data_IF_197812024711
#
_entry.id   IF_197812024711
#
_cell.length_a   1.000
_cell.length_b   1.000
_cell.length_c   1.000
_cell.angle_alpha   90.00
_cell.angle_beta   90.00
_cell.angle_gamma   90.00
#
_symmetry.space_group_name_H-M   'P 1'
#
loop_
_entity.id
_entity.type
_entity.pdbx_description
1 polymer ?
#
# COMPACT_ATOMS: atom_id res chain seq x y z
N UNK A 1 43.65 -74.98 -6.01
CA UNK A 1 43.32 -76.14 -5.67
C UNK A 1 42.11 -76.58 -4.49
N UNK A 2 40.88 -75.64 -4.30
CA UNK A 2 40.44 -76.75 -3.81
C UNK A 2 38.75 -75.83 -4.06
N UNK A 3 37.77 -76.47 -4.91
CA UNK A 3 35.98 -76.73 -4.70
C UNK A 3 35.66 -77.09 -4.02
N UNK A 4 34.42 -77.34 -3.84
CA UNK A 4 32.80 -78.26 -3.36
C UNK A 4 32.43 -77.50 -1.40
N UNK A 5 31.30 -77.21 -1.09
CA UNK A 5 29.88 -77.28 -2.27
C UNK A 5 28.93 -76.53 -1.23
N UNK A 6 28.22 -76.12 -1.73
CA UNK A 6 26.82 -75.86 -1.51
C UNK A 6 25.92 -75.80 -0.41
N UNK A 7 25.25 -74.59 0.16
CA UNK A 7 23.72 -74.84 1.12
C UNK A 7 23.15 -73.98 0.38
N UNK A 8 21.98 -74.32 -0.33
CA UNK A 8 20.59 -73.54 -0.47
C UNK A 8 19.91 -73.89 0.74
N UNK A 9 19.40 -72.71 1.49
CA UNK A 9 18.19 -72.95 2.57
C UNK A 9 16.99 -71.91 2.00
N UNK A 10 16.31 -72.08 1.82
CA UNK A 10 14.75 -71.45 1.48
C UNK A 10 14.31 -70.91 3.15
N UNK A 11 13.72 -69.45 3.39
CA UNK A 11 13.00 -69.23 4.05
C UNK A 11 12.53 -67.80 3.80
N UNK A 12 11.41 -67.95 3.32
CA UNK A 12 10.19 -66.23 3.34
C UNK A 12 10.68 -65.58 5.19
N UNK A 13 10.87 -64.23 3.85
CA UNK A 13 10.37 -63.20 5.35
C UNK A 13 9.65 -62.05 4.05
N UNK A 14 8.48 -61.69 4.66
CA UNK A 14 7.76 -60.78 3.79
C UNK A 14 8.42 -59.52 3.85
N UNK A 15 8.96 -59.16 3.30
CA UNK A 15 9.76 -57.29 3.17
C UNK A 15 8.03 -56.64 2.94
N UNK A 16 8.16 -55.81 4.14
CA UNK A 16 7.14 -54.41 4.35
C UNK A 16 7.80 -53.67 3.34
N UNK A 17 7.33 -53.44 2.04
CA UNK A 17 8.16 -52.50 1.66
C UNK A 17 7.53 -50.62 1.84
N UNK A 18 8.49 -50.48 3.36
CA UNK A 18 8.24 -48.85 3.93
C UNK A 18 8.06 -47.92 2.24
N UNK A 19 7.20 -47.51 1.98
CA UNK A 19 7.08 -46.32 1.28
C UNK A 19 7.33 -44.87 2.04
N UNK A 20 8.86 -44.93 2.47
CA UNK A 20 9.18 -43.19 3.17
C UNK A 20 8.63 -42.67 2.43
N UNK A 21 7.12 -42.17 2.19
CA UNK A 21 6.83 -40.63 2.34
C UNK A 21 7.14 -39.54 2.98
N UNK A 22 8.35 -39.42 2.56
CA UNK A 22 8.40 -38.07 2.76
C UNK A 22 7.95 -36.86 2.58
N UNK A 23 6.87 -36.68 3.15
CA UNK A 23 5.85 -35.38 2.87
C UNK A 23 6.95 -34.04 3.23
N UNK A 24 7.32 -33.29 1.98
CA UNK A 24 7.85 -32.60 2.22
C UNK A 24 6.84 -31.48 2.83
N UNK A 25 6.67 -31.39 4.20
CA UNK A 25 5.98 -30.39 4.86
C UNK A 25 6.35 -29.29 4.23
N UNK A 26 5.95 -28.27 3.11
CA UNK A 26 6.38 -27.16 2.90
C UNK A 26 5.73 -26.36 4.08
N UNK A 27 6.72 -25.65 4.66
CA UNK A 27 5.97 -24.87 5.80
C UNK A 27 6.14 -23.85 5.14
N UNK A 28 5.18 -22.75 4.92
CA UNK A 28 4.89 -21.83 4.44
C UNK A 28 6.03 -20.97 5.11
N UNK A 29 7.22 -20.41 4.24
CA UNK A 29 8.21 -19.44 4.27
C UNK A 29 7.14 -18.07 4.78
N UNK A 30 7.05 -17.83 5.67
CA UNK A 30 6.56 -16.37 6.48
C UNK A 30 7.96 -15.29 5.90
N UNK A 31 7.81 -14.93 4.99
CA UNK A 31 8.40 -13.52 4.82
C UNK A 31 8.36 -12.08 5.07
N UNK A 32 8.43 -12.48 6.41
CA UNK A 32 8.74 -11.10 7.30
C UNK A 32 9.65 -10.27 6.11
N UNK A 33 8.99 -9.60 5.65
CA UNK A 33 10.04 -8.03 4.93
C UNK A 33 10.67 -7.62 6.33
N UNK A 34 12.21 -7.97 6.18
CA UNK A 34 12.92 -7.66 6.89
C UNK A 34 13.30 -5.93 7.09
N UNK A 35 12.84 -5.18 7.86
CA UNK A 35 12.66 -3.76 8.14
C UNK A 35 13.91 -3.25 8.72
N UNK A 36 14.77 -2.15 7.89
CA UNK A 36 16.17 -1.82 8.39
C UNK A 36 15.67 -0.55 8.93
N UNK A 37 16.30 0.28 10.11
CA UNK A 37 16.69 1.53 10.29
C UNK A 37 17.93 1.68 10.82
N UNK A 38 18.57 3.02 10.80
CA UNK A 38 19.74 3.47 10.74
C UNK A 38 19.47 5.15 11.37
N UNK A 39 20.70 5.12 12.91
CA UNK A 39 20.37 6.43 13.46
C UNK A 39 22.04 6.84 13.68
N UNK A 40 22.15 8.15 14.11
CA UNK A 40 23.55 8.43 13.96
C UNK A 40 23.41 9.30 15.24
N UNK A 41 24.04 8.98 16.56
CA UNK A 41 24.01 10.36 17.97
C UNK A 41 25.56 11.32 17.88
N UNK A 42 26.01 11.93 18.16
CA UNK A 42 27.00 13.16 18.25
C UNK A 42 27.10 13.43 20.11
N UNK A 43 28.44 13.00 20.58
CA UNK A 43 28.67 13.57 21.74
C UNK A 43 29.75 13.91 21.84
N UNK A 44 29.71 14.94 22.83
CA UNK A 44 31.18 16.20 23.29
C UNK A 44 31.33 15.26 24.21
N UNK A 45 32.75 15.00 24.51
CA UNK A 45 33.01 14.00 25.93
C UNK A 45 33.83 15.21 26.53
N UNK A 46 33.83 14.93 27.72
CA UNK A 46 34.68 15.74 28.51
C UNK A 46 36.35 15.74 28.28
N UNK A 47 37.14 14.18 27.74
CA UNK A 47 38.02 13.72 27.71
C UNK A 47 38.14 13.71 25.97
N UNK A 48 39.38 13.98 25.37
CA UNK A 48 39.50 12.90 23.94
C UNK A 48 39.48 11.50 23.55
N UNK A 49 39.38 11.50 22.85
CA UNK A 49 39.15 9.60 23.07
C UNK A 49 40.26 8.97 22.52
N UNK A 50 39.93 7.48 22.81
CA UNK A 50 40.91 6.57 22.43
C UNK A 50 40.64 5.77 21.38
N UNK A 51 41.33 5.66 20.44
CA UNK A 51 41.37 4.21 19.43
C UNK A 51 39.68 4.01 18.96
N UNK A 52 39.19 5.72 18.74
CA UNK A 52 37.80 5.89 18.17
C UNK A 52 36.78 5.85 18.92
N UNK A 53 36.91 5.10 20.55
CA UNK A 53 35.98 5.16 21.27
C UNK A 53 36.00 6.03 22.92
N UNK A 54 34.95 6.64 23.40
CA UNK A 54 35.44 7.23 24.92
C UNK A 54 35.72 6.60 25.35
N UNK A 55 36.62 7.07 26.61
CA UNK A 55 37.37 6.09 27.49
C UNK A 55 36.79 5.63 28.91
N UNK A 56 35.26 6.30 28.25
CA UNK A 56 34.45 6.11 30.10
C UNK A 56 33.53 5.18 29.05
N UNK A 57 33.18 4.05 29.72
CA UNK A 57 32.46 2.72 29.34
C UNK A 57 30.41 3.21 30.02
N UNK A 58 30.79 4.56 30.15
CA UNK A 58 29.54 5.34 30.64
C UNK A 58 29.29 6.18 29.65
N UNK A 59 30.03 6.74 29.26
CA UNK A 59 30.08 7.74 27.64
C UNK A 59 29.51 6.54 26.72
N UNK A 60 30.17 5.71 26.70
CA UNK A 60 29.92 5.12 25.49
C UNK A 60 28.49 4.17 26.06
N UNK A 61 28.28 3.59 26.81
CA UNK A 61 26.60 2.92 27.06
C UNK A 61 25.59 4.15 27.04
N UNK A 62 25.66 5.10 27.36
CA UNK A 62 24.97 5.96 26.98
C UNK A 62 24.50 6.64 25.53
N UNK A 63 25.72 6.94 24.81
CA UNK A 63 25.38 7.12 23.22
C UNK A 63 24.71 5.86 22.68
N UNK A 64 25.43 4.71 22.92
CA UNK A 64 24.61 3.25 22.44
C UNK A 64 23.30 3.39 22.97
N UNK A 65 22.81 3.35 24.07
CA UNK A 65 21.31 3.43 24.32
C UNK A 65 20.97 4.41 23.32
N UNK A 66 20.68 5.63 23.41
CA UNK A 66 20.78 6.90 22.64
C UNK A 66 20.24 6.90 21.20
N UNK A 67 21.45 6.08 20.38
CA UNK A 67 21.59 5.78 19.21
C UNK A 67 20.75 4.63 18.49
N UNK A 68 19.95 3.68 19.90
CA UNK A 68 19.12 2.12 20.02
C UNK A 68 17.67 3.17 19.70
N UNK A 69 17.46 4.49 20.83
CA UNK A 69 16.51 5.43 20.56
C UNK A 69 15.99 6.25 19.85
N UNK A 70 17.28 6.70 19.01
CA UNK A 70 17.30 7.33 17.57
C UNK A 70 16.88 6.50 16.52
N UNK A 71 17.17 5.21 16.63
CA UNK A 71 16.97 4.13 15.80
C UNK A 71 15.18 3.72 15.26
N UNK A 72 15.03 3.38 16.81
CA UNK A 72 13.14 3.49 16.52
C UNK A 72 12.47 4.06 16.47
N UNK A 73 12.71 5.95 16.73
CA UNK A 73 11.98 6.93 16.74
C UNK A 73 12.18 7.42 15.20
N UNK A 74 13.32 7.28 14.54
CA UNK A 74 13.69 7.40 12.80
C UNK A 74 12.74 6.38 12.41
N UNK A 75 12.42 4.99 12.40
CA UNK A 75 11.83 4.40 12.04
C UNK A 75 10.13 4.65 12.16
N UNK A 76 9.61 5.01 13.45
CA UNK A 76 8.40 4.97 13.83
C UNK A 76 8.18 6.60 13.14
N UNK A 77 9.08 7.50 12.74
CA UNK A 77 8.21 8.69 12.19
C UNK A 77 8.55 8.10 10.18
N UNK A 78 8.90 7.51 9.83
CA UNK A 78 8.81 6.71 8.82
C UNK A 78 7.19 6.28 8.40
N UNK A 79 6.33 5.78 9.88
CA UNK A 79 5.29 4.80 9.61
C UNK A 79 3.74 6.20 9.88
N UNK A 80 2.86 5.52 9.80
CA UNK A 80 1.52 6.29 9.67
C UNK A 80 1.83 7.33 11.27
N UNK A 81 0.73 8.11 11.04
CA UNK A 81 0.33 8.99 12.79
C UNK A 81 -0.09 7.88 13.43
N UNK A 82 -1.01 7.24 13.00
CA UNK A 82 -1.50 6.04 13.90
C UNK A 82 -0.90 5.43 14.19
N UNK A 83 -0.10 4.67 13.39
CA UNK A 83 1.37 3.52 13.81
C UNK A 83 2.13 4.35 14.80
N UNK A 84 2.38 5.93 14.42
CA UNK A 84 3.20 6.78 15.84
C UNK A 84 3.12 6.94 16.84
N UNK A 85 1.37 7.07 16.95
CA UNK A 85 0.88 7.20 18.36
C UNK A 85 0.69 5.95 19.06
N UNK A 86 0.42 4.83 18.43
CA UNK A 86 0.67 3.50 19.37
C UNK A 86 2.08 3.25 20.21
N UNK A 87 3.09 3.62 18.94
CA UNK A 87 4.59 3.65 19.19
C UNK A 87 5.03 4.55 20.45
N UNK A 88 4.18 5.74 20.48
CA UNK A 88 4.44 6.98 21.60
C UNK A 88 3.38 5.90 22.87
N UNK A 89 2.77 5.96 23.00
CA UNK A 89 2.11 4.78 23.95
C UNK A 89 2.23 3.69 24.67
N UNK A 90 3.59 3.32 23.54
CA UNK A 90 4.13 1.95 24.31
C UNK A 90 5.64 2.43 24.65
N UNK A 91 6.10 3.74 24.62
CA UNK A 91 7.59 4.24 25.20
C UNK A 91 8.28 3.78 25.79
N UNK A 92 7.76 3.73 26.94
CA UNK A 92 8.38 3.26 28.30
C UNK A 92 9.36 1.73 28.04
N UNK A 93 7.87 1.11 27.87
CA UNK A 93 8.14 -0.34 27.83
C UNK A 93 9.41 -0.93 26.41
N UNK A 94 9.08 0.11 25.23
CA UNK A 94 10.50 0.43 24.02
C UNK A 94 11.74 0.38 24.66
N UNK A 95 11.88 1.34 25.78
CA UNK A 95 13.22 1.97 25.68
C UNK A 95 13.74 1.08 27.19
N UNK A 96 12.85 0.39 27.64
CA UNK A 96 13.34 -0.82 28.82
C UNK A 96 13.98 -1.96 28.42
N UNK A 97 13.71 -2.70 26.55
CA UNK A 97 13.92 -3.60 26.47
C UNK A 97 13.87 -3.44 24.72
N UNK A 98 14.98 -2.35 24.85
CA UNK A 98 15.86 -2.19 23.19
C UNK A 98 15.99 -3.43 22.11
N UNK A 99 17.11 -4.46 22.99
CA UNK A 99 17.59 -5.30 22.05
C UNK A 99 16.15 -6.48 22.00
N UNK A 100 15.02 -6.30 22.49
CA UNK A 100 14.30 -6.88 21.71
C UNK A 100 13.15 -6.27 20.31
N UNK A 101 13.75 -5.21 20.12
CA UNK A 101 13.16 -4.19 18.93
C UNK A 101 13.85 -4.22 18.00
N UNK A 102 15.48 -4.19 18.40
CA UNK A 102 16.86 -4.00 17.15
C UNK A 102 17.21 -5.47 16.78
N UNK A 103 16.71 -6.11 16.10
CA UNK A 103 17.64 -7.11 15.94
C UNK A 103 18.85 -6.92 15.22
N UNK A 104 20.55 -7.68 15.24
CA UNK A 104 21.72 -7.30 14.72
C UNK A 104 21.95 -6.04 14.27
N UNK A 105 22.44 -5.37 15.64
CA UNK A 105 22.78 -4.29 15.30
C UNK A 105 24.25 -4.34 14.51
N UNK A 106 24.48 -3.63 13.87
CA UNK A 106 25.67 -3.17 12.95
C UNK A 106 25.63 -1.65 13.27
N UNK A 107 27.00 -1.53 14.69
CA UNK A 107 27.84 -0.36 15.07
C UNK A 107 28.76 0.21 14.65
N UNK A 108 28.66 1.63 14.04
CA UNK A 108 30.17 1.89 13.82
C UNK A 108 30.60 3.37 14.54
N UNK A 109 31.88 3.31 15.26
CA UNK A 109 32.31 4.17 16.06
C UNK A 109 33.09 5.22 15.49
N UNK A 110 33.30 6.34 15.42
CA UNK A 110 34.07 7.50 15.03
C UNK A 110 34.36 8.69 16.28
N UNK A 111 35.62 8.60 16.02
CA UNK A 111 36.17 10.49 17.10
C UNK A 111 36.51 11.19 16.97
N UNK A 112 36.39 12.44 16.24
CA UNK A 112 37.44 13.84 16.16
C UNK A 112 37.82 14.49 17.48
N UNK A 113 38.59 14.06 18.07
CA UNK A 113 38.91 14.77 18.87
C UNK A 113 38.18 14.36 20.17
N UNK A 114 37.30 15.30 20.66
CA UNK A 114 36.34 15.32 21.66
C UNK A 114 35.18 14.79 21.32
N UNK A 115 34.70 14.95 20.12
CA UNK A 115 33.56 14.50 19.08
C UNK A 115 33.44 13.42 19.34
N UNK A 116 32.61 13.07 19.64
CA UNK A 116 32.15 11.48 19.29
C UNK A 116 30.66 10.92 18.71
N UNK A 117 30.79 10.04 17.66
CA UNK A 117 29.85 9.90 16.92
C UNK A 117 29.74 8.18 16.87
N UNK A 118 28.71 7.64 16.68
CA UNK A 118 27.70 6.81 17.24
C UNK A 118 26.68 6.21 16.13
N UNK A 119 27.17 5.44 14.81
CA UNK A 119 25.93 5.25 14.14
C UNK A 119 26.07 3.93 14.51
N UNK A 120 24.64 3.20 14.45
CA UNK A 120 23.60 1.71 14.78
C UNK A 120 23.18 2.13 13.06
N UNK A 121 23.26 0.81 12.43
CA UNK A 121 22.23 0.28 11.63
C UNK A 121 21.60 -1.27 12.15
N UNK A 122 20.40 -1.25 12.27
CA UNK A 122 20.15 -2.58 12.94
C UNK A 122 18.58 -3.05 12.64
N UNK A 123 18.12 -4.06 12.27
CA UNK A 123 16.59 -4.72 11.84
C UNK A 123 15.94 -4.48 13.03
N UNK A 124 14.47 -3.49 12.50
CA UNK A 124 13.06 -3.92 13.01
C UNK A 124 12.62 -4.85 13.25
N UNK A 125 11.89 -5.48 14.57
CA UNK A 125 11.50 -6.43 14.72
C UNK A 125 9.66 -6.04 14.89
N UNK A 126 9.78 -5.96 13.82
CA UNK A 126 8.47 -5.05 13.24
C UNK A 126 6.92 -6.09 13.98
N UNK A 127 7.24 -7.69 14.00
CA UNK A 127 5.80 -8.21 14.99
C UNK A 127 5.98 -7.96 16.37
N UNK A 128 7.29 -7.63 17.26
CA UNK A 128 7.21 -7.57 18.10
C UNK A 128 7.04 -6.27 18.41
N UNK A 129 7.19 -5.18 17.57
CA UNK A 129 6.64 -3.71 18.10
C UNK A 129 4.62 -3.74 18.01
N UNK A 130 5.11 -4.63 16.64
CA UNK A 130 3.16 -4.94 16.10
C UNK A 130 2.14 -5.44 17.43
N UNK A 131 2.94 -6.40 18.33
CA UNK A 131 2.11 -7.12 19.32
C UNK A 131 2.37 -5.95 20.86
N UNK A 132 3.30 -5.04 20.89
CA UNK A 132 3.63 -4.13 21.78
C UNK A 132 2.59 -3.26 21.64
N UNK A 133 2.62 -2.93 20.86
CA UNK A 133 0.90 -1.81 20.32
C UNK A 133 -0.09 -1.99 20.60
N UNK A 134 -0.46 -3.72 19.79
CA UNK A 134 -1.74 -4.09 20.28
C UNK A 134 -2.25 -3.85 21.77
N UNK A 135 -1.30 -4.50 22.13
CA UNK A 135 -1.14 -4.96 24.37
C UNK A 135 -1.52 -3.23 24.63
N UNK A 136 -0.85 -1.66 24.08
CA UNK A 136 -1.16 -0.68 24.56
C UNK A 136 -1.72 0.23 23.93
N UNK A 137 -2.89 -0.28 22.63
CA UNK A 137 -3.59 0.13 22.44
C UNK A 137 -4.71 0.42 23.57
N UNK A 138 -5.60 1.72 23.36
CA UNK A 138 -6.41 2.35 23.74
C UNK A 138 -7.44 1.33 24.41
N UNK A 139 -7.73 0.98 25.53
CA UNK A 139 -8.65 0.33 26.05
C UNK A 139 -10.15 0.03 25.06
N UNK A 140 -11.02 -0.77 24.96
CA UNK A 140 -12.79 -0.60 24.03
C UNK A 140 -13.09 -1.87 25.30
N UNK A 141 -14.23 -0.78 25.35
CA UNK A 141 -15.33 -1.18 26.24
C UNK A 141 -16.46 -1.69 25.34
N UNK A 142 -16.68 -3.14 25.54
CA UNK A 142 -17.53 -3.24 24.79
C UNK A 142 -17.41 -4.84 24.37
N UNK A 143 -18.45 -5.60 23.29
CA UNK A 143 -18.17 -6.71 23.02
C UNK A 143 -17.34 -6.28 21.65
N UNK A 144 -16.15 -7.33 21.05
CA UNK A 144 -15.19 -6.96 19.49
C UNK A 144 -16.57 -6.32 18.51
N UNK A 145 -15.82 -5.47 17.99
CA UNK A 145 -16.80 -4.77 16.84
C UNK A 145 -17.01 -5.98 15.70
N UNK A 146 -17.94 -6.36 14.99
CA UNK A 146 -18.18 -6.71 13.89
C UNK A 146 -17.99 -5.52 12.92
N UNK A 147 -17.41 -6.35 11.68
CA UNK A 147 -17.12 -5.48 10.63
C UNK A 147 -17.39 -6.99 9.13
N UNK A 148 -17.58 -6.20 8.41
CA UNK A 148 -17.50 -6.61 6.75
C UNK A 148 -16.55 -6.00 5.88
N UNK A 149 -16.17 -6.95 5.40
CA UNK A 149 -14.96 -6.21 4.44
C UNK A 149 -15.25 -6.63 2.89
N UNK A 150 -15.27 -5.37 2.16
CA UNK A 150 -15.45 -5.54 0.74
C UNK A 150 -14.11 -5.02 -0.10
N UNK A 151 -13.34 -6.52 -0.53
CA UNK A 151 -11.88 -6.41 -1.11
C UNK A 151 -12.16 -6.67 -2.94
N UNK A 152 -12.16 -5.94 -3.12
CA UNK A 152 -12.50 -5.59 -4.84
C UNK A 152 -10.98 -6.18 -5.39
N UNK A 153 -10.78 -7.28 -6.15
CA UNK A 153 -9.03 -7.68 -6.76
C UNK A 153 -9.54 -7.27 -7.92
N UNK A 154 -8.25 -5.98 -9.09
CA UNK A 154 -8.80 -5.48 -10.43
C UNK A 154 -7.30 -5.93 -11.26
N UNK A 155 -7.41 -6.10 -12.35
CA UNK A 155 -6.31 -6.36 -13.45
C UNK A 155 -6.94 -5.48 -14.41
N UNK A 156 -5.33 -4.24 -15.19
CA UNK A 156 -5.97 -3.92 -15.81
C UNK A 156 -5.93 -4.72 -16.95
N UNK A 157 -7.12 -4.38 -17.93
CA UNK A 157 -7.79 -5.46 -19.02
C UNK A 157 -7.21 -4.41 -19.81
N UNK A 158 -7.68 -2.62 -20.42
CA UNK A 158 -7.20 -2.25 -21.78
C UNK A 158 -7.15 -0.46 -21.52
N UNK A 159 -6.21 -0.28 -21.41
CA UNK A 159 -6.14 1.74 -21.31
C UNK A 159 -6.45 2.12 -22.71
N UNK A 160 -7.61 2.62 -22.62
CA UNK A 160 -8.33 3.58 -24.04
C UNK A 160 -7.68 4.88 -24.07
N UNK A 161 -6.34 5.23 -24.88
CA UNK A 161 -5.26 6.23 -24.95
C UNK A 161 -6.66 7.52 -26.30
N UNK A 162 -6.94 8.70 -25.49
CA UNK A 162 -7.33 9.50 -26.18
C UNK A 162 -6.70 10.09 -27.05
N UNK A 163 -6.52 10.89 -28.32
CA UNK A 163 -6.01 11.76 -28.72
C UNK A 163 -5.82 13.28 -28.46
N UNK A 164 -5.07 13.94 -28.34
CA UNK A 164 -5.07 15.07 -28.21
C UNK A 164 -6.11 16.13 -29.26
N UNK A 165 -7.33 16.54 -28.82
CA UNK A 165 -8.20 17.47 -30.38
C UNK A 165 -7.64 18.52 -30.01
N UNK A 166 -7.00 19.07 -31.44
CA UNK A 166 -6.02 19.74 -31.73
C UNK A 166 -7.57 21.01 -32.87
N UNK A 167 -7.59 21.95 -32.38
CA UNK A 167 -8.54 23.12 -33.34
C UNK A 167 -8.31 24.47 -33.67
N UNK A 168 -7.66 24.35 -34.54
CA UNK A 168 -6.90 25.30 -35.54
C UNK A 168 -7.88 26.53 -35.95
N UNK A 169 -7.93 27.76 -35.43
CA UNK A 169 -8.47 28.72 -36.02
C UNK A 169 -7.85 29.64 -36.93
N UNK A 170 -7.79 29.94 -37.71
CA UNK A 170 -7.46 30.68 -38.39
C UNK A 170 -8.68 31.59 -39.30
N UNK A 171 -8.14 32.89 -38.11
CA UNK A 171 -9.47 34.13 -38.35
C UNK A 171 -8.74 35.57 -39.41
N UNK A 172 -9.27 35.21 -40.91
CA UNK A 172 -8.95 36.51 -41.21
C UNK A 172 -9.81 37.55 -41.38
N UNK A 173 -9.23 38.86 -40.87
CA UNK A 173 -10.14 40.32 -40.87
C UNK A 173 -9.78 41.18 -41.94
N UNK A 174 -10.66 41.02 -42.85
CA UNK A 174 -11.02 42.17 -43.88
C UNK A 174 -11.48 43.64 -43.28
N UNK A 175 -10.41 44.37 -43.22
CA UNK A 175 -10.61 46.24 -42.47
C UNK A 175 -10.70 46.64 -44.15
N UNK A 176 -11.76 47.31 -44.78
CA UNK A 176 -11.98 48.08 -45.55
C UNK A 176 -12.14 49.64 -45.02
N UNK A 177 -11.12 50.54 -45.29
CA UNK A 177 -11.40 51.88 -45.13
C UNK A 177 -11.96 52.33 -46.13
N UNK A 178 -12.28 53.33 -46.54
CA UNK A 178 -13.05 54.15 -47.43
C UNK A 178 -13.10 55.44 -47.13
N UNK A 179 -12.27 56.12 -47.44
CA UNK A 179 -12.37 57.76 -47.17
C UNK A 179 -12.73 58.38 -48.26
N UNK A 180 -14.34 58.86 -48.43
CA UNK A 180 -14.83 59.54 -49.22
C UNK A 180 -14.82 61.07 -49.08
N UNK A 181 -13.81 61.74 -49.80
CA UNK A 181 -13.91 62.92 -50.05
C UNK A 181 -14.85 63.45 -50.72
N UNK A 182 -16.18 64.34 -51.13
CA UNK A 182 -16.91 64.79 -52.04
C UNK A 182 -16.72 66.59 -52.04
N UNK A 183 -15.93 66.59 -53.29
CA UNK A 183 -16.16 68.14 -53.78
C UNK A 183 -17.34 68.82 -54.54
N UNK A 184 -17.81 69.59 -54.31
CA UNK A 184 -19.23 69.70 -54.75
C UNK A 184 -19.01 71.05 -55.53
N UNK A 185 -18.97 70.92 -56.83
CA UNK A 185 -18.72 72.01 -57.76
C UNK A 185 -19.59 71.83 -59.06
N UNK A 186 -20.92 72.02 -59.62
CA UNK A 186 -21.62 72.51 -60.65
C UNK A 186 -21.10 71.20 -61.95
N UNK A 187 -22.27 70.46 -61.83
CA UNK A 187 -22.98 69.68 -63.29
C UNK A 187 -22.16 68.48 -63.56
N UNK A 188 -21.14 68.09 -62.55
CA UNK A 188 -20.46 66.59 -62.90
C UNK A 188 -19.79 65.81 -61.53
N UNK A 189 -20.42 64.94 -61.51
CA UNK A 189 -19.90 63.67 -60.45
C UNK A 189 -18.99 63.10 -60.62
N UNK A 190 -17.78 63.28 -60.10
CA UNK A 190 -16.63 62.27 -60.27
C UNK A 190 -16.05 61.72 -59.11
N UNK A 191 -16.19 60.51 -58.62
CA UNK A 191 -15.94 59.40 -57.67
C UNK A 191 -14.76 58.79 -57.66
N UNK A 192 -13.65 58.99 -56.82
CA UNK A 192 -12.21 58.34 -57.54
C UNK A 192 -11.83 57.91 -56.03
N UNK A 193 -12.39 56.73 -55.65
CA UNK A 193 -12.02 56.08 -54.29
C UNK A 193 -10.72 54.81 -54.64
N UNK A 194 -9.26 55.17 -53.89
CA UNK A 194 -8.41 54.64 -53.52
C UNK A 194 -8.63 53.49 -52.53
N UNK A 195 -8.68 52.18 -52.60
CA UNK A 195 -8.89 51.13 -52.20
C UNK A 195 -7.77 50.28 -51.75
N UNK A 196 -7.03 49.89 -50.07
CA UNK A 196 -5.55 49.77 -50.12
C UNK A 196 -6.21 48.75 -48.65
N UNK A 197 -6.31 47.08 -49.63
CA UNK A 197 -6.34 46.26 -48.50
C UNK A 197 -5.04 45.46 -47.77
N UNK A 198 -5.19 45.77 -46.30
CA UNK A 198 -4.41 44.93 -45.25
C UNK A 198 -4.73 43.73 -45.02
N UNK A 199 -4.39 42.40 -45.43
CA UNK A 199 -4.63 40.99 -44.60
C UNK A 199 -3.82 41.05 -43.11
N UNK A 200 -4.59 41.03 -42.14
CA UNK A 200 -3.78 40.20 -41.36
C UNK A 200 -4.10 38.77 -40.35
N UNK A 201 -3.35 37.79 -40.78
CA UNK A 201 -3.72 36.86 -40.04
C UNK A 201 -3.38 36.49 -38.39
N UNK A 202 -4.03 36.25 -37.56
CA UNK A 202 -3.97 35.53 -36.38
C UNK A 202 -4.20 33.86 -36.08
N UNK A 203 -3.74 33.64 -35.82
CA UNK A 203 -3.25 31.65 -35.67
C UNK A 203 -3.60 31.90 -34.08
N UNK A 204 -4.74 31.57 -33.89
CA UNK A 204 -4.66 30.66 -32.28
C UNK A 204 -5.27 29.49 -32.66
N UNK A 205 -4.90 28.50 -31.70
CA UNK A 205 -5.65 27.55 -31.81
C UNK A 205 -5.83 26.51 -29.96
N UNK A 206 -6.74 25.78 -29.69
CA UNK A 206 -6.81 25.14 -28.73
C UNK A 206 -6.69 23.59 -28.22
N UNK A 207 -5.91 23.18 -27.78
CA UNK A 207 -5.79 21.51 -27.45
C UNK A 207 -6.60 21.16 -26.67
N UNK A 208 -7.70 20.33 -26.85
CA UNK A 208 -8.53 19.76 -25.49
C UNK A 208 -7.85 18.38 -25.10
N UNK A 209 -7.65 18.05 -23.97
CA UNK A 209 -6.90 16.20 -23.77
C UNK A 209 -8.18 15.69 -22.62
N UNK A 210 -8.61 14.38 -23.16
CA UNK A 210 -9.22 13.25 -22.41
C UNK A 210 -8.69 12.71 -21.79
N UNK A 211 -8.93 12.57 -20.80
CA UNK A 211 -7.97 11.66 -19.50
C UNK A 211 -8.20 10.16 -20.01
N UNK A 212 -7.18 9.27 -20.33
CA UNK A 212 -7.10 7.96 -20.50
C UNK A 212 -8.56 7.13 -19.46
N UNK A 213 -9.11 6.50 -20.28
CA UNK A 213 -10.21 5.45 -19.90
C UNK A 213 -9.63 3.83 -19.27
N UNK A 214 -9.34 3.31 -18.37
CA UNK A 214 -8.77 2.23 -17.83
C UNK A 214 -10.41 1.34 -17.69
N UNK A 215 -9.96 0.11 -18.55
CA UNK A 215 -11.02 -0.70 -17.74
C UNK A 215 -10.22 -1.82 -16.79
N UNK A 216 -11.09 -2.46 -15.76
CA UNK A 216 -10.08 -3.08 -14.93
C UNK A 216 -11.32 -4.73 -15.20
N UNK A 217 -10.50 -5.85 -15.27
CA UNK A 217 -11.40 -7.10 -14.76
C UNK A 217 -10.83 -7.47 -13.32
N UNK A 218 -12.17 -7.29 -12.73
CA UNK A 218 -12.68 -7.61 -11.32
C UNK A 218 -12.71 -8.83 -11.65
N UNK A 219 -11.84 -9.22 -10.41
CA UNK A 219 -12.37 -11.13 -9.86
C UNK A 219 -11.80 -11.08 -8.56
N UNK A 220 -12.70 -11.97 -7.58
CA UNK A 220 -12.51 -12.16 -6.27
C UNK A 220 -11.71 -13.21 -5.91
N UNK A 221 -10.49 -13.58 -5.11
CA UNK A 221 -9.60 -13.94 -4.84
C UNK A 221 -10.07 -14.43 -3.61
N UNK A 222 -10.22 -15.83 -3.24
CA UNK A 222 -10.62 -16.37 -1.88
C UNK A 222 -9.30 -16.01 -1.24
N UNK A 223 -7.81 -16.48 -1.84
CA UNK A 223 -6.75 -15.90 -1.62
C UNK A 223 -6.61 -14.90 -0.50
N UNK A 224 -7.35 -13.75 -1.42
CA UNK A 224 -7.72 -12.32 -0.64
C UNK A 224 -8.65 -11.96 0.78
N UNK A 225 -9.28 -12.55 0.38
CA UNK A 225 -10.77 -12.83 1.47
C UNK A 225 -9.82 -13.58 2.74
N UNK A 226 -9.67 -14.62 2.39
CA UNK A 226 -8.90 -15.53 3.59
C UNK A 226 -7.92 -14.96 4.44
N UNK A 227 -7.08 -13.98 3.90
CA UNK A 227 -6.41 -13.01 4.37
C UNK A 227 -6.43 -12.19 5.02
N UNK A 228 -7.59 -11.50 4.57
CA UNK A 228 -8.30 -10.07 5.12
C UNK A 228 -8.74 -10.67 6.38
N UNK A 229 -9.89 -11.58 6.04
CA UNK A 229 -10.68 -12.39 7.36
C UNK A 229 -9.56 -12.92 8.42
N UNK A 230 -8.32 -13.27 8.23
CA UNK A 230 -7.57 -14.15 8.98
C UNK A 230 -6.68 -12.62 9.98
N UNK A 231 -6.17 -11.68 8.57
CA UNK A 231 -5.47 -10.48 9.94
C UNK A 231 -6.49 -9.35 10.49
N UNK A 232 -7.90 -9.30 10.05
CA UNK A 232 -8.80 -8.62 11.12
C UNK A 232 -8.77 -8.93 12.45
N UNK A 233 -9.25 -10.86 11.95
CA UNK A 233 -9.89 -11.79 13.20
C UNK A 233 -8.61 -11.69 14.11
N UNK A 234 -7.38 -11.73 13.73
CA UNK A 234 -6.32 -11.48 14.80
C UNK A 234 -5.94 -10.78 15.60
N UNK A 235 -6.76 -9.36 14.88
CA UNK A 235 -6.47 -8.25 16.01
C UNK A 235 -7.64 -7.77 16.45
N UNK A 236 -8.31 -8.97 16.89
CA UNK A 236 -9.77 -9.13 17.55
C UNK A 236 -10.90 -8.67 17.06
N UNK A 237 -11.12 -8.52 15.67
CA UNK A 237 -12.63 -8.36 15.55
C UNK A 237 -13.45 -9.41 14.90
N UNK A 238 -14.44 -9.14 15.08
CA UNK A 238 -15.66 -10.31 14.41
C UNK A 238 -16.19 -10.43 12.44
N UNK A 239 -14.98 -10.95 11.99
CA UNK A 239 -15.46 -10.46 10.65
C UNK A 239 -16.79 -11.24 10.23
N UNK A 240 -17.26 -11.10 9.35
CA UNK A 240 -18.83 -11.20 8.55
C UNK A 240 -18.44 -11.51 6.85
N UNK A 241 -18.18 -12.48 6.71
CA UNK A 241 -18.31 -12.51 5.23
C UNK A 241 -19.13 -11.90 4.20
N UNK A 242 -18.92 -10.88 3.94
CA UNK A 242 -19.42 -10.25 2.91
C UNK A 242 -20.48 -10.76 1.81
N UNK A 243 -20.36 -12.26 1.58
CA UNK A 243 -21.54 -12.46 0.65
C UNK A 243 -22.30 -13.36 1.25
N UNK A 244 -21.92 -13.46 2.77
CA UNK A 244 -22.84 -13.93 4.08
C UNK A 244 -24.19 -12.48 4.16
N UNK A 245 -23.66 -11.44 4.40
CA UNK A 245 -23.98 -9.84 4.12
C UNK A 245 -25.33 -10.02 2.98
N UNK A 246 -24.86 -10.10 1.99
CA UNK A 246 -24.92 -9.69 0.51
C UNK A 246 -26.72 -10.50 0.36
N UNK A 247 -26.23 -12.14 1.05
CA UNK A 247 -27.77 -13.05 1.22
C UNK A 247 -28.28 -12.85 2.50
N UNK A 248 -28.02 -11.85 2.79
CA UNK A 248 -28.99 -11.56 4.05
C UNK A 248 -29.59 -10.10 4.13
N UNK A 249 -28.70 -9.12 3.52
CA UNK A 249 -29.45 -7.74 3.63
C UNK A 249 -29.84 -7.29 2.65
N UNK A 250 -31.14 -7.13 1.83
CA UNK A 250 -30.85 -6.34 0.50
C UNK A 250 -30.53 -4.92 0.58
N UNK A 251 -29.93 -4.97 -0.68
CA UNK A 251 -29.33 -3.27 -0.74
C UNK A 251 -27.89 -3.08 -0.56
N UNK A 252 -27.11 -4.88 -0.27
CA UNK A 252 -25.38 -4.54 0.01
C UNK A 252 -25.41 -5.98 -1.08
N UNK A 253 -25.19 -5.02 -2.06
CA UNK A 253 -24.81 -5.68 -3.32
C UNK A 253 -23.62 -5.82 -4.09
N UNK A 254 -23.10 -7.26 -3.78
CA UNK A 254 -21.70 -7.38 -4.27
C UNK A 254 -21.49 -7.44 -6.03
N UNK A 255 -22.18 -7.60 -6.07
CA UNK A 255 -22.31 -7.58 -7.97
C UNK A 255 -21.98 -5.81 -8.64
N UNK A 256 -22.75 -5.10 -7.55
CA UNK A 256 -23.33 -3.31 -7.93
C UNK A 256 -21.61 -3.20 -7.83
N UNK A 257 -20.96 -3.43 -6.53
CA UNK A 257 -19.63 -3.10 -6.00
C UNK A 257 -18.25 -3.37 -7.41
N UNK A 258 -18.41 -4.71 -7.85
CA UNK A 258 -17.75 -5.02 -9.09
C UNK A 258 -17.61 -4.19 -9.89
N UNK A 259 -19.34 -4.15 -10.75
CA UNK A 259 -19.46 -3.64 -11.28
C UNK A 259 -18.49 -1.92 -11.36
N UNK A 260 -18.90 -1.09 -10.66
CA UNK A 260 -18.81 0.17 -10.16
C UNK A 260 -17.30 0.37 -10.30
N UNK A 261 -16.25 -0.51 -9.51
CA UNK A 261 -14.99 -0.76 -9.58
C UNK A 261 -14.24 -1.26 -10.74
N UNK A 262 -14.94 -2.36 -11.86
CA UNK A 262 -14.58 -2.54 -12.99
C UNK A 262 -14.17 -1.55 -14.13
N UNK A 263 -15.39 0.17 -13.85
CA UNK A 263 -14.75 0.91 -14.89
C UNK A 263 -14.61 2.22 -14.18
N UNK A 264 -14.58 2.31 -12.24
CA UNK A 264 -13.95 3.43 -11.73
C UNK A 264 -13.64 2.82 -10.58
N UNK A 265 -13.26 4.27 -10.04
CA UNK A 265 -12.51 4.40 -8.70
C UNK A 265 -13.02 4.22 -7.08
N UNK A 266 -14.06 4.83 -7.35
CA UNK A 266 -14.94 5.01 -6.40
C UNK A 266 -16.49 4.53 -6.35
N UNK A 267 -17.26 4.29 -5.19
CA UNK A 267 -18.57 3.92 -5.54
C UNK A 267 -19.57 5.11 -5.85
N UNK A 268 -20.38 4.91 -6.43
CA UNK A 268 -21.69 6.06 -6.87
C UNK A 268 -22.22 5.71 -4.95
N UNK A 269 -22.58 7.45 -4.89
CA UNK A 269 -23.57 7.64 -3.70
C UNK A 269 -24.67 6.56 -3.54
N UNK A 270 -25.57 6.01 -4.93
CA UNK A 270 -25.91 5.01 -4.66
C UNK A 270 -26.29 3.86 -4.30
N UNK A 271 -24.87 3.13 -4.76
CA UNK A 271 -24.29 1.96 -4.36
C UNK A 271 -23.82 1.82 -2.80
N UNK A 272 -23.01 3.20 -2.33
CA UNK A 272 -23.39 3.29 -1.32
C UNK A 272 -23.81 3.52 0.00
N UNK A 273 -24.83 4.47 -0.31
CA UNK A 273 -26.19 4.17 1.18
C UNK A 273 -26.73 2.96 0.58
N UNK A 274 -26.87 2.41 -0.10
CA UNK A 274 -27.80 1.33 -0.39
C UNK A 274 -26.44 0.03 0.68
N UNK A 275 -25.50 0.05 0.28
CA UNK A 275 -25.00 -0.74 0.95
C UNK A 275 -25.10 -0.41 3.05
N UNK A 276 -24.40 0.89 3.12
CA UNK A 276 -24.99 1.50 4.09
C UNK A 276 -26.17 1.57 5.00
N UNK A 277 -27.36 1.36 4.53
CA UNK A 277 -28.60 1.13 5.14
C UNK A 277 -28.87 -0.27 5.28
N UNK A 278 -27.93 -0.94 4.20
CA UNK A 278 -28.51 -2.48 4.48
C UNK A 278 -27.82 -3.23 5.50
N UNK A 279 -26.67 -2.49 5.77
CA UNK A 279 -25.83 -2.76 7.37
C UNK A 279 -26.01 -2.25 8.56
N UNK A 280 -26.95 -0.90 8.53
CA UNK A 280 -27.12 0.19 9.79
C UNK A 280 -27.64 -0.47 10.84
N UNK A 281 -27.32 -0.22 11.96
CA UNK A 281 -27.90 -0.77 13.28
C UNK A 281 -27.43 -2.25 13.44
N UNK A 282 -26.99 -3.15 12.64
CA UNK A 282 -26.63 -4.77 12.35
C UNK A 282 -24.52 -5.09 12.25
N UNK A 283 -23.84 -4.25 11.63
CA UNK A 283 -22.46 -3.94 11.60
C UNK A 283 -22.36 -2.86 11.44
N UNK A 284 -21.32 -2.93 12.45
CA UNK A 284 -21.18 -1.60 12.93
C UNK A 284 -19.98 -0.81 11.80
N UNK A 285 -18.88 -1.42 11.07
CA UNK A 285 -18.08 -1.49 10.29
C UNK A 285 -18.26 -1.86 8.78
N UNK A 286 -17.83 -0.99 7.62
CA UNK A 286 -17.70 -1.57 6.35
C UNK A 286 -16.36 -0.84 5.97
N UNK A 287 -16.02 -2.16 5.27
CA UNK A 287 -14.56 -2.02 4.71
C UNK A 287 -14.52 -1.84 3.46
N UNK A 288 -14.05 -1.23 2.55
CA UNK A 288 -14.38 -1.21 0.61
C UNK A 288 -12.91 -1.02 0.92
N UNK A 289 -12.51 -1.53 -0.27
CA UNK A 289 -10.79 -1.79 -0.37
C UNK A 289 -10.72 -2.06 -2.29
N UNK A 290 -10.02 -1.54 -2.83
CA UNK A 290 -9.70 -2.30 -3.89
C UNK A 290 -7.83 -2.49 -4.11
N UNK A 291 -7.68 -3.99 -4.91
CA UNK A 291 -6.16 -4.09 -4.74
C UNK A 291 -6.28 -4.39 -6.82
N UNK A 292 -5.54 -3.55 -6.79
CA UNK A 292 -4.77 -3.73 -8.27
C UNK A 292 -3.50 -4.54 -8.35
N UNK A 293 -3.91 -5.47 -9.71
CA UNK A 293 -2.54 -5.75 -10.19
C UNK A 293 -2.40 -4.97 -11.01
N UNK A 294 -0.61 -4.78 -10.91
CA UNK A 294 -0.27 -4.16 -11.59
C UNK A 294 0.96 -4.65 -12.34
N UNK A 295 1.86 -4.68 -13.37
CA UNK A 295 3.00 -5.20 -14.22
C UNK A 295 3.22 -6.77 -13.54
N UNK A 296 3.68 -7.33 -14.29
CA UNK A 296 4.35 -8.59 -14.02
C UNK A 296 6.10 -8.47 -14.74
N UNK A 297 6.67 -8.71 -14.20
CA UNK A 297 8.64 -8.73 -14.32
C UNK A 297 8.83 -9.89 -14.28
N UNK A 298 10.24 -10.26 -14.01
CA UNK A 298 11.03 -11.31 -13.85
C UNK A 298 12.12 -11.10 -13.03
N UNK A 299 12.56 -11.59 -11.89
CA UNK A 299 13.54 -11.45 -11.44
C UNK A 299 15.03 -11.79 -11.90
N UNK A 300 16.16 -10.77 -12.09
CA UNK A 300 17.11 -11.04 -12.68
C UNK A 300 17.95 -11.89 -12.05
N UNK A 301 17.90 -11.69 -10.75
CA UNK A 301 18.67 -12.64 -10.21
C UNK A 301 17.82 -14.17 -9.77
N UNK A 302 16.85 -14.63 -9.39
CA UNK A 302 16.57 -15.79 -8.97
C UNK A 302 15.52 -16.32 -10.44
N UNK A 303 15.21 -15.46 -11.51
CA UNK A 303 14.27 -15.91 -12.42
C UNK A 303 13.11 -16.23 -11.89
N UNK A 304 12.82 -15.70 -10.70
CA UNK A 304 11.25 -15.70 -10.70
C UNK A 304 10.00 -14.66 -10.92
N UNK A 305 8.70 -15.22 -11.74
CA UNK A 305 7.88 -14.09 -11.98
C UNK A 305 8.34 -12.90 -10.74
N UNK A 306 7.73 -11.94 -10.79
CA UNK A 306 7.02 -10.66 -9.53
C UNK A 306 6.36 -9.76 -10.03
N UNK A 307 4.95 -9.50 -9.44
CA UNK A 307 3.97 -9.02 -9.48
C UNK A 307 3.94 -7.85 -8.46
N UNK A 308 3.24 -6.81 -8.82
CA UNK A 308 3.24 -5.65 -8.07
C UNK A 308 1.58 -5.72 -7.69
N UNK A 309 1.48 -5.39 -6.52
CA UNK A 309 -0.33 -5.15 -6.56
C UNK A 309 -0.56 -3.77 -5.42
N UNK A 310 -1.25 -2.68 -5.96
CA UNK A 310 -1.49 -1.72 -5.17
C UNK A 310 -2.67 -2.20 -3.90
N UNK A 311 -2.67 -1.45 -3.29
CA UNK A 311 -3.66 -1.23 -2.41
C UNK A 311 -4.50 -0.18 -1.87
N UNK A 312 -5.65 -0.02 -2.17
CA UNK A 312 -6.11 1.33 -1.37
C UNK A 312 -7.51 0.81 -0.29
N UNK A 313 -8.06 1.20 0.45
CA UNK A 313 -9.35 1.06 1.65
C UNK A 313 -9.77 2.15 1.82
N UNK A 314 -10.97 2.21 2.92
CA UNK A 314 -11.69 2.70 3.26
C UNK A 314 -12.22 1.92 4.75
N UNK A 315 -12.31 2.85 5.66
CA UNK A 315 -13.58 1.66 6.82
C UNK A 315 -14.72 2.77 7.04
N UNK A 316 -15.42 3.22 7.22
CA UNK A 316 -16.81 3.47 7.83
C UNK A 316 -17.20 2.54 8.65
N UNK A 317 -17.54 3.70 9.76
CA UNK A 317 -18.46 3.15 11.18
C UNK A 317 -19.57 3.96 10.97
N UNK A 318 -20.83 3.28 11.63
CA UNK A 318 -22.26 3.60 11.88
C UNK A 318 -22.50 4.47 13.36
N UNK A 319 -22.67 5.51 13.26
CA UNK A 319 -22.44 6.35 14.06
C UNK A 319 -23.88 6.53 14.92
N UNK A 320 -25.02 5.67 14.30
CA UNK A 320 -26.49 6.07 14.40
C UNK A 320 -27.05 6.85 13.46
N UNK A 321 -26.50 7.43 12.77
CA UNK A 321 -27.22 8.75 11.79
C UNK A 321 -26.56 8.73 10.37
N UNK A 322 -25.33 8.11 10.26
CA UNK A 322 -24.09 8.87 9.57
C UNK A 322 -23.00 7.38 9.65
N UNK A 323 -22.70 7.10 7.95
CA UNK A 323 -21.56 6.54 8.64
C UNK A 323 -20.34 6.91 8.06
N UNK A 324 -19.42 7.23 8.82
CA UNK A 324 -18.34 7.76 9.11
C UNK A 324 -17.20 7.22 8.44
N UNK A 325 -16.36 8.26 7.82
CA UNK A 325 -14.80 7.44 7.94
C UNK A 325 -13.76 7.42 8.57
N UNK A 326 -13.53 6.67 9.43
CA UNK A 326 -12.80 5.54 10.47
C UNK A 326 -11.48 5.65 10.33
N UNK A 327 -11.22 4.77 9.40
CA UNK A 327 -9.79 4.76 8.77
C UNK A 327 -10.01 4.94 6.96
N UNK A 328 -9.01 5.28 6.36
CA UNK A 328 -8.39 5.17 5.02
C UNK A 328 -6.94 4.53 4.51
N UNK A 329 -6.76 3.72 3.97
CA UNK A 329 -5.43 3.55 3.07
C UNK A 329 -4.88 4.23 2.05
N UNK A 330 -4.07 5.26 1.93
CA UNK A 330 -3.66 5.63 0.76
C UNK A 330 -2.92 4.63 0.11
N UNK A 331 -2.88 4.66 -1.30
CA UNK A 331 -2.34 3.41 -2.40
C UNK A 331 -1.10 2.88 -1.51
N UNK A 332 -1.18 1.78 -1.47
CA UNK A 332 0.12 0.96 -0.81
C UNK A 332 0.84 -0.35 -2.06
N UNK A 333 1.95 0.15 -2.31
CA UNK A 333 2.29 -0.81 -3.36
C UNK A 333 3.31 -1.97 -2.92
N UNK A 334 2.76 -3.69 -2.92
CA UNK A 334 3.48 -4.83 -2.62
C UNK A 334 3.97 -5.59 -3.28
N UNK A 335 5.10 -6.11 -3.57
CA UNK A 335 5.55 -6.72 -4.52
C UNK A 335 5.73 -8.56 -4.16
N UNK A 336 4.92 -8.86 -4.93
CA UNK A 336 4.99 -10.67 -4.72
C UNK A 336 5.66 -11.19 -6.10
N UNK A 337 6.50 -12.42 -4.79
CA UNK A 337 7.53 -13.17 -5.87
C UNK A 337 6.93 -14.96 -6.04
N UNK A 338 7.38 -15.46 -6.73
CA UNK A 338 6.66 -16.89 -7.30
C UNK A 338 7.59 -17.77 -8.35
N UNK A 339 7.14 -19.01 -8.36
CA UNK A 339 7.85 -19.69 -9.53
C UNK A 339 6.81 -19.84 -11.00
N UNK A 340 5.96 -18.88 -10.65
CA UNK A 340 5.00 -18.58 -11.96
C UNK A 340 3.94 -17.57 -11.69
N UNK A 341 3.21 -16.78 -12.55
CA UNK A 341 2.35 -15.40 -12.89
C UNK A 341 1.87 -15.40 -11.31
N UNK A 342 1.03 -16.70 -11.46
CA UNK A 342 -0.39 -17.14 -10.28
C UNK A 342 0.34 -16.96 -9.15
N UNK A 343 1.29 -17.56 -9.25
CA UNK A 343 1.77 -17.53 -7.48
C UNK A 343 2.08 -16.42 -7.12
N UNK A 344 3.46 -15.36 -8.03
CA UNK A 344 3.31 -14.17 -7.65
C UNK A 344 2.52 -13.53 -7.66
N UNK A 345 1.42 -13.69 -8.28
CA UNK A 345 -0.20 -12.43 -8.33
C UNK A 345 -0.18 -12.82 -6.70
N UNK A 346 -0.55 -14.09 -6.64
CA UNK A 346 -1.44 -14.71 -4.99
C UNK A 346 -0.49 -13.82 -4.21
N UNK A 347 1.00 -14.39 -4.24
CA UNK A 347 1.71 -13.50 -2.88
C UNK A 347 1.71 -11.90 -2.75
N UNK A 348 1.50 -11.39 -3.79
CA UNK A 348 1.43 -9.80 -4.27
C UNK A 348 0.05 -9.18 -3.27
N UNK A 349 -1.11 -9.85 -3.88
CA UNK A 349 -2.40 -9.62 -3.61
C UNK A 349 -2.74 -10.17 -1.83
N UNK A 350 -1.92 -10.84 -1.19
CA UNK A 350 -2.41 -11.16 0.13
C UNK A 350 -1.02 -10.02 0.92
N UNK A 351 -0.10 -10.19 0.49
CA UNK A 351 1.13 -9.00 1.12
C UNK A 351 0.04 -7.63 1.22
N UNK A 352 -0.29 -6.94 -0.11
CA UNK A 352 -1.40 -5.99 0.08
C UNK A 352 -2.17 -5.56 1.01
N UNK A 353 -2.94 -7.14 0.71
CA UNK A 353 -4.21 -7.18 1.91
C UNK A 353 -3.74 -6.99 3.37
N UNK A 354 -2.35 -8.02 3.64
CA UNK A 354 -1.90 -7.58 5.13
C UNK A 354 -1.67 -5.91 5.54
N UNK A 355 -0.68 -5.69 4.42
CA UNK A 355 -0.59 -4.10 4.91
C UNK A 355 -1.75 -3.20 4.91
N UNK A 356 -2.61 -3.39 4.00
CA UNK A 356 -3.85 -2.46 4.16
C UNK A 356 -4.56 -2.79 5.43
N UNK A 357 -5.07 -4.03 6.11
CA UNK A 357 -5.35 -4.35 6.80
C UNK A 357 -4.40 -3.74 8.21
N UNK A 358 -3.47 -4.32 8.55
CA UNK A 358 -2.55 -3.64 9.60
C UNK A 358 -2.49 -2.17 9.81
N UNK A 359 -2.82 -1.05 8.72
CA UNK A 359 -2.96 0.00 8.61
C UNK A 359 -3.83 0.34 8.99
N UNK A 360 -5.33 0.00 8.84
CA UNK A 360 -6.43 -0.05 9.24
C UNK A 360 -6.82 -0.08 10.49
N UNK A 361 -5.75 -1.53 10.75
CA UNK A 361 -6.11 -1.77 12.43
C UNK A 361 -5.31 -0.82 13.09
N UNK A 362 -4.25 -0.76 12.85
CA UNK A 362 -3.50 0.69 13.48
C UNK A 362 -4.17 2.34 13.77
N UNK A 363 -5.01 2.60 13.03
CA UNK A 363 -6.26 3.33 12.69
C UNK A 363 -6.86 3.33 14.10
N UNK A 364 -7.42 2.27 13.70
CA UNK A 364 -8.78 1.84 14.36
C UNK A 364 -8.55 1.55 16.20
N UNK A 365 -7.30 0.92 16.59
CA UNK A 365 -6.95 0.90 17.55
C UNK A 365 -5.88 1.85 18.17
N UNK A 366 -5.71 3.41 17.27
CA UNK A 366 -5.23 4.56 17.80
C UNK A 366 -6.92 5.63 18.04
N UNK A 367 -7.96 5.16 17.57
CA UNK A 367 -8.82 5.90 17.46
C UNK A 367 -9.89 4.83 18.80
N UNK A 368 -9.56 4.07 19.16
CA UNK A 368 -10.48 2.88 20.45
C UNK A 368 -11.06 2.23 20.26
N UNK A 369 -11.39 1.55 18.38
CA UNK A 369 -12.09 0.89 17.94
C UNK A 369 -11.59 -0.41 18.01
N UNK A 370 -12.47 -1.48 18.33
CA UNK A 370 -12.10 -2.68 18.33
C UNK A 370 -13.11 -3.73 18.67
#
# INVERSE_FOLDING_TARGET
MKMIDFGIGKSSVIGFLWVLVTGLLQTPLVHADTEWTQATVTKELSRKCNKGKPRSAADYQSALTEVKVAAIRTWGSQQSVATTNLLSSAESEILAELDTYLLNPFIRSDCDGKTFRLALKAEVNVAALNQLMARNAPAVEGPRSRMTAVFVARKQMSVKIYDDKVTKINQQTNISEAEQSADVSGESMSAVGTSTTTEKSVTGGSVEKKANKVLYSVFNSGALDAAVTENFSSYGFRVVDASQVAGRFPGFDLNAFADEFGVGDDLSPETKNAAFDAISGKIPLLVVATVDVLSSDIDPVNGNNIVYASVKAWVYRDDGLFFESVAAVAPIQMRGAGLNETAAETDALVKAAEAASKEIVDQLNSAGIR
#
